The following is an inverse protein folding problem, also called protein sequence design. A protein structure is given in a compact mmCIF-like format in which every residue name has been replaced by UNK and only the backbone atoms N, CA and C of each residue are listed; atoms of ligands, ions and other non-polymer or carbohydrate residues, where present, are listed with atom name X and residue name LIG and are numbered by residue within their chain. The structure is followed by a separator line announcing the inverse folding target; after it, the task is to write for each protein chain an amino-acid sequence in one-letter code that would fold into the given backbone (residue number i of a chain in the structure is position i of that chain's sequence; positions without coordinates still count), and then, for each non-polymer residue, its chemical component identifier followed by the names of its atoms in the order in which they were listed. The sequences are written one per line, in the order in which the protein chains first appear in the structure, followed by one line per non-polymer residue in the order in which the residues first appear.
data_IF_403455281244
#
_entry.id   IF_403455281244
#
_cell.length_a   1.000
_cell.length_b   1.000
_cell.length_c   1.000
_cell.angle_alpha   90.00
_cell.angle_beta   90.00
_cell.angle_gamma   90.00
#
_symmetry.space_group_name_H-M   'P 1'
#
loop_
_entity.id
_entity.type
_entity.pdbx_description
1 polymer ?
#
# COMPACT_ATOMS: atom_id res chain seq x y z
N UNK A 1 -0.67 -10.48 -18.84
CA UNK A 1 -1.70 -9.72 -19.17
C UNK A 1 -2.17 -8.77 -18.07
N UNK A 2 -2.30 -7.47 -18.38
CA UNK A 2 -2.06 -6.55 -17.51
C UNK A 2 -0.82 -6.40 -16.46
N UNK A 3 0.31 -6.09 -16.42
CA UNK A 3 0.97 -5.66 -15.43
C UNK A 3 0.20 -4.38 -15.57
N UNK A 4 -0.61 -4.08 -14.08
CA UNK A 4 -1.36 -2.34 -13.92
C UNK A 4 0.11 -2.27 -13.41
N UNK A 5 0.14 -0.97 -12.95
CA UNK A 5 0.52 -0.03 -12.00
C UNK A 5 0.53 -0.39 -10.56
N UNK A 6 1.81 -0.64 -9.73
CA UNK A 6 1.86 -0.87 -8.38
C UNK A 6 1.79 0.82 -8.24
N UNK A 7 0.79 1.32 -6.73
CA UNK A 7 0.95 2.30 -5.97
C UNK A 7 1.04 2.21 -4.52
N UNK A 8 1.95 2.62 -4.68
CA UNK A 8 2.36 2.27 -2.88
C UNK A 8 2.08 3.98 -1.78
N UNK A 9 1.19 3.83 -1.08
CA UNK A 9 0.48 4.97 -0.30
C UNK A 9 1.70 4.99 1.19
N UNK A 10 2.79 5.79 1.17
CA UNK A 10 3.28 5.85 2.31
C UNK A 10 3.01 7.27 3.11
N UNK A 11 3.72 7.45 4.23
CA UNK A 11 3.81 8.61 4.97
C UNK A 11 4.78 9.84 4.27
N UNK A 12 4.16 10.67 4.73
CA UNK A 12 4.94 12.18 3.84
C UNK A 12 6.37 11.95 4.99
N UNK A 13 6.30 11.62 6.10
CA UNK A 13 7.64 11.69 7.02
C UNK A 13 8.86 11.79 6.21
N UNK A 14 10.14 12.78 6.45
CA UNK A 14 10.88 12.74 6.00
C UNK A 14 12.15 12.14 6.58
N UNK A 15 11.54 10.27 6.85
CA UNK A 15 12.32 9.84 7.83
C UNK A 15 13.08 8.35 6.47
N UNK A 16 14.28 8.56 6.59
CA UNK A 16 14.70 7.42 5.78
C UNK A 16 14.35 6.02 6.03
N UNK A 17 13.88 6.03 7.98
CA UNK A 17 13.16 4.90 8.22
C UNK A 17 11.29 4.15 6.87
N UNK A 18 11.07 5.23 6.77
CA UNK A 18 9.51 5.04 6.24
C UNK A 18 9.87 5.46 4.47
N UNK A 19 11.26 5.27 3.80
CA UNK A 19 11.30 5.89 2.62
C UNK A 19 10.92 4.23 2.10
N UNK A 20 9.74 4.04 1.06
CA UNK A 20 9.32 3.17 0.43
C UNK A 20 10.60 2.18 -0.27
N UNK A 21 11.56 3.14 -0.60
CA UNK A 21 12.37 2.05 -1.87
C UNK A 21 13.91 1.83 -0.97
N UNK A 22 13.51 1.42 0.04
CA UNK A 22 14.09 0.47 1.05
C UNK A 22 13.71 -0.85 1.40
N UNK A 23 12.34 -0.49 0.91
CA UNK A 23 11.57 -2.27 1.31
C UNK A 23 10.73 -2.92 0.45
N UNK A 24 10.51 -2.07 -1.14
CA UNK A 24 10.05 -2.63 -2.29
C UNK A 24 11.21 -2.22 -3.21
N UNK A 25 11.71 -3.15 -4.20
CA UNK A 25 12.47 -3.07 -5.27
C UNK A 25 11.33 -1.85 -6.22
N UNK A 26 11.88 -0.78 -6.29
CA UNK A 26 10.88 0.01 -6.89
C UNK A 26 11.40 -0.12 -8.12
N UNK A 27 10.77 -0.78 -9.16
CA UNK A 27 11.01 -0.47 -10.28
C UNK A 27 10.66 0.26 -11.46
N UNK A 28 11.32 1.37 -11.74
CA UNK A 28 11.23 2.90 -11.94
C UNK A 28 10.10 3.12 -13.06
N UNK A 29 9.55 1.50 -13.88
CA UNK A 29 8.57 1.98 -15.14
C UNK A 29 7.44 1.76 -14.47
N UNK A 30 7.10 0.99 -13.24
CA UNK A 30 5.54 0.06 -13.32
C UNK A 30 5.27 0.82 -11.95
N UNK A 31 5.51 1.67 -10.78
CA UNK A 31 5.56 1.91 -9.95
C UNK A 31 5.27 3.32 -8.89
N UNK A 32 4.25 3.47 -8.79
CA UNK A 32 3.60 4.62 -8.26
C UNK A 32 3.89 5.27 -7.08
N UNK A 33 4.70 5.73 -5.76
CA UNK A 33 4.39 5.95 -4.63
C UNK A 33 4.15 7.36 -4.39
N UNK A 34 2.97 7.52 -3.86
CA UNK A 34 1.77 8.54 -2.88
C UNK A 34 2.47 8.95 -1.72
N UNK A 35 3.14 9.92 -1.23
CA UNK A 35 3.48 10.10 0.20
C UNK A 35 2.27 10.73 0.58
N UNK A 36 1.71 10.43 1.82
CA UNK A 36 0.47 11.28 2.56
C UNK A 36 0.78 11.30 4.21
N UNK A 37 0.07 12.55 4.81
CA UNK A 37 -0.01 12.73 6.03
C UNK A 37 -0.31 11.32 6.96
N UNK A 38 0.74 10.69 7.77
CA UNK A 38 0.67 9.39 8.48
C UNK A 38 0.22 8.15 7.80
N UNK A 39 0.62 8.26 5.93
CA UNK A 39 0.70 7.00 5.31
C UNK A 39 -1.00 6.76 5.35
N UNK A 40 -2.36 8.30 5.71
CA UNK A 40 -3.45 7.49 5.76
C UNK A 40 -3.77 7.76 4.26
N UNK A 41 -5.07 7.17 4.15
CA UNK A 41 -5.46 7.00 2.39
C UNK A 41 -6.49 7.98 2.08
N UNK A 42 -6.84 8.88 3.54
CA UNK A 42 -7.77 9.75 2.87
C UNK A 42 -7.64 11.19 2.42
N UNK A 43 -6.15 11.23 2.29
CA UNK A 43 -5.71 12.44 1.09
C UNK A 43 -5.04 12.39 0.12
N UNK A 44 -4.87 10.60 0.14
CA UNK A 44 -4.56 9.89 -1.45
C UNK A 44 -5.09 9.74 -2.46
N UNK A 45 -6.74 10.05 -2.34
CA UNK A 45 -7.63 9.76 -3.26
C UNK A 45 -7.37 10.62 -4.67
N UNK A 46 -7.06 12.21 -4.46
CA UNK A 46 -6.66 12.45 -5.83
C UNK A 46 -5.09 12.26 -6.13
N UNK A 47 -4.51 11.66 -5.79
CA UNK A 47 -3.34 11.69 -6.12
C UNK A 47 -3.35 10.00 -6.61
N UNK A 48 -4.52 9.23 -6.40
CA UNK A 48 -4.72 7.85 -6.45
C UNK A 48 -5.38 7.69 -8.03
N UNK A 49 -6.38 8.67 -7.76
CA UNK A 49 -7.25 8.86 -9.13
C UNK A 49 -6.33 9.40 -10.24
N UNK A 50 -5.42 10.00 -10.25
CA UNK A 50 -4.47 10.81 -11.47
C UNK A 50 -3.85 9.70 -11.70
N UNK A 51 -3.19 9.09 -10.51
CA UNK A 51 -2.08 7.60 -11.05
C UNK A 51 -3.01 6.66 -11.98
N UNK A 52 -4.55 6.11 -11.02
CA UNK A 52 -5.13 5.61 -12.27
C UNK A 52 -5.61 5.90 -13.68
N UNK A 53 -5.48 7.28 -13.58
CA UNK A 53 -5.95 7.88 -15.41
C UNK A 53 -4.23 7.69 -15.80
N UNK A 54 -3.42 7.69 -15.62
CA UNK A 54 -2.08 7.99 -16.41
C UNK A 54 -1.49 6.53 -16.55
N UNK A 55 -1.75 5.76 -15.44
CA UNK A 55 -1.69 3.39 -15.50
C UNK A 55 -2.63 3.80 -15.09
N UNK A 56 -2.90 2.37 -15.50
CA UNK A 56 -4.07 1.27 -14.78
C UNK A 56 -3.53 0.92 -13.56
N UNK A 57 -4.25 0.96 -12.65
CA UNK A 57 -3.52 0.26 -11.33
C UNK A 57 -3.86 -1.27 -10.77
N UNK A 58 -2.97 -2.08 -10.74
CA UNK A 58 -3.13 -3.79 -10.70
C UNK A 58 -3.13 -3.63 -9.66
N UNK A 59 -2.25 -3.06 -8.40
CA UNK A 59 -2.41 -3.07 -7.13
C UNK A 59 -2.36 -1.84 -6.04
N UNK A 60 -2.92 -1.46 -5.05
CA UNK A 60 -2.67 -0.73 -3.64
C UNK A 60 -1.99 -1.53 -3.04
N UNK A 61 -0.65 -1.09 -2.26
CA UNK A 61 -0.04 -1.06 -0.84
C UNK A 61 -0.26 -0.06 -0.17
N UNK A 62 -0.84 -0.06 1.27
CA UNK A 62 -0.94 1.03 2.14
C UNK A 62 -0.23 0.47 2.96
N UNK A 63 0.89 1.63 3.56
CA UNK A 63 2.28 1.15 4.43
C UNK A 63 1.90 2.42 5.20
N UNK A 64 1.74 1.74 6.55
CA UNK A 64 1.70 3.41 7.80
C UNK A 64 2.73 2.66 9.00
N UNK A 65 3.40 3.33 9.26
CA UNK A 65 4.43 3.00 10.68
C UNK A 65 3.99 3.41 11.99
N UNK A 66 4.99 2.56 12.85
CA UNK A 66 4.47 2.92 14.32
C UNK A 66 5.29 4.01 14.35
N UNK A 67 5.05 4.89 15.86
CA UNK A 67 5.47 5.99 16.10
C UNK A 67 5.21 7.55 14.82
N UNK A 68 3.92 7.50 14.42
CA UNK A 68 4.42 8.44 13.57
C UNK A 68 3.30 9.91 14.43
N UNK A 69 3.99 10.53 14.23
CA UNK A 69 3.25 12.41 14.74
C UNK A 69 2.42 12.33 14.65
N UNK A 70 1.52 11.83 13.24
CA UNK A 70 0.19 12.26 12.86
C UNK A 70 -0.95 11.25 12.75
N UNK A 71 -1.08 10.35 13.51
CA UNK A 71 -1.63 8.93 13.74
C UNK A 71 -1.29 8.73 15.15
N UNK A 72 -2.75 8.42 15.47
CA UNK A 72 -2.67 8.23 17.17
C UNK A 72 -3.47 7.01 17.16
N UNK A 73 -2.41 6.45 18.38
CA UNK A 73 -3.08 4.75 19.56
C UNK A 73 -3.08 3.19 18.43
N UNK A 74 -3.77 3.31 17.03
CA UNK A 74 -3.66 2.05 16.54
C UNK A 74 -3.11 1.86 15.38
N UNK A 75 -2.23 1.86 14.15
CA UNK A 75 -1.77 2.05 13.18
C UNK A 75 -2.74 0.65 12.75
N UNK A 76 -2.70 -0.28 13.00
CA UNK A 76 -3.49 -1.63 12.60
C UNK A 76 -4.76 -1.26 12.38
N UNK A 77 -5.56 -0.83 12.83
CA UNK A 77 -7.13 -0.23 13.19
C UNK A 77 -7.24 0.48 11.88
N UNK A 78 -5.70 1.79 11.67
CA UNK A 78 -6.44 2.41 11.03
C UNK A 78 -5.92 2.13 9.31
N UNK A 79 -4.72 1.44 9.09
CA UNK A 79 -4.92 0.42 7.80
C UNK A 79 -6.62 0.09 7.43
N UNK A 80 -6.95 -1.05 8.08
CA UNK A 80 -7.97 -1.75 8.23
C UNK A 80 -9.09 -0.47 7.71
N UNK A 81 -9.31 0.54 8.52
CA UNK A 81 -10.36 1.63 7.96
C UNK A 81 -10.01 2.02 6.83
N UNK A 82 -8.79 2.58 6.15
CA UNK A 82 -8.35 3.41 5.16
C UNK A 82 -8.67 2.21 4.05
N UNK A 83 -8.31 0.86 3.97
CA UNK A 83 -8.16 -0.25 3.49
C UNK A 83 -9.70 -0.07 2.77
N UNK A 84 -10.82 -0.12 3.47
CA UNK A 84 -12.44 -0.43 3.64
C UNK A 84 -12.64 0.27 2.89
N UNK A 85 -11.97 1.83 3.46
CA UNK A 85 -13.16 3.10 2.71
C UNK A 85 -12.11 3.29 1.06
N UNK A 86 -10.95 2.69 0.90
CA UNK A 86 -10.18 2.76 -0.64
C UNK A 86 -11.55 1.65 -1.65
N UNK A 87 -11.68 0.65 -0.81
CA UNK A 87 -12.57 -0.66 -1.19
C UNK A 87 -13.91 -0.21 -1.84
N UNK A 88 -14.26 0.86 -0.71
CA UNK A 88 -16.00 1.73 -0.91
C UNK A 88 -15.87 2.90 -2.01
N UNK A 89 -14.48 3.04 -1.97
CA UNK A 89 -14.64 3.92 -3.02
C UNK A 89 -14.91 4.26 -4.38
N UNK A 90 -15.92 5.11 -4.94
CA UNK A 90 -15.82 5.25 -6.62
C UNK A 90 -14.82 5.34 -7.85
N UNK A 91 -13.88 6.03 -6.50
CA UNK A 91 -12.31 6.16 -7.16
C UNK A 91 -11.50 4.95 -7.70
N UNK A 92 -11.68 3.58 -6.73
CA UNK A 92 -11.19 2.90 -6.69
C UNK A 92 -12.04 1.73 -7.63
N UNK A 93 -10.76 1.14 -8.62
CA UNK A 93 -12.20 -0.32 -9.52
C UNK A 93 -12.37 -1.05 -8.52
N UNK A 94 -13.15 -1.67 -8.62
CA UNK A 94 -13.63 -2.73 -8.12
C UNK A 94 -12.62 -4.45 -8.68
N UNK A 95 -12.34 -4.67 -7.76
CA UNK A 95 -11.14 -6.28 -8.00
C UNK A 95 -9.70 -5.37 -7.84
N UNK A 96 -9.34 -4.56 -7.48
CA UNK A 96 -8.03 -4.16 -7.15
C UNK A 96 -7.69 -4.68 -6.04
N UNK A 97 -6.78 -5.59 -6.16
CA UNK A 97 -5.97 -5.73 -4.75
C UNK A 97 -5.54 -4.36 -3.90
N UNK A 98 -6.19 -4.57 -2.52
CA UNK A 98 -5.08 -3.75 -1.74
C UNK A 98 -4.73 -4.33 -0.63
N UNK A 99 -3.52 -4.15 -0.27
CA UNK A 99 -2.79 -4.66 0.84
C UNK A 99 -2.39 -3.75 1.78
N UNK A 100 -2.45 -3.90 2.56
CA UNK A 100 -1.83 -3.32 4.34
C UNK A 100 -1.09 -4.11 4.79
N UNK A 101 0.41 -2.63 5.11
CA UNK A 101 1.86 -3.16 5.75
C UNK A 101 1.94 -2.41 6.67
N UNK A 102 1.96 -2.79 8.07
CA UNK A 102 2.23 -2.14 9.40
C UNK A 102 3.79 -2.11 9.65
N UNK A 103 4.46 -1.04 9.28
CA UNK A 103 6.25 -0.96 9.36
C UNK A 103 6.47 -0.39 10.58
N UNK A 104 7.15 -1.44 11.38
CA UNK A 104 7.97 -1.09 12.69
C UNK A 104 9.28 -0.31 12.36
N UNK A 105 9.12 0.88 12.91
CA UNK A 105 10.20 1.86 12.58
C UNK A 105 11.39 1.30 13.66
N UNK A 106 11.35 0.61 14.46
CA UNK A 106 11.86 -0.04 15.50
C UNK A 106 13.14 -1.13 15.05
N UNK A 107 12.12 -2.08 14.61
CA UNK A 107 12.68 -3.22 14.14
C UNK A 107 12.89 -2.74 12.60
N UNK A 108 12.48 -2.13 12.01
CA UNK A 108 12.33 -2.29 10.38
C UNK A 108 11.88 -3.59 9.50
N UNK A 109 11.02 -3.65 10.18
CA UNK A 109 10.03 -5.13 9.75
C UNK A 109 8.73 -4.50 9.39
N UNK A 110 8.44 -5.15 8.51
CA UNK A 110 7.42 -5.13 7.53
C UNK A 110 6.11 -6.50 7.71
N UNK A 111 5.14 -5.83 9.11
CA UNK A 111 4.25 -6.50 9.33
C UNK A 111 3.19 -6.49 7.85
N UNK A 112 2.11 -7.68 7.50
CA UNK A 112 1.01 -7.73 6.66
C UNK A 112 -0.08 -7.26 7.54
N UNK A 113 -1.12 -6.96 7.50
CA UNK A 113 -2.58 -6.77 7.67
C UNK A 113 -3.19 -7.72 7.11
N UNK A 114 -3.64 -8.22 7.50
CA UNK A 114 -4.65 -9.27 6.76
C UNK A 114 -6.14 -8.34 6.76
N UNK A 115 -6.64 -7.91 6.07
CA UNK A 115 -8.24 -7.26 5.91
C UNK A 115 -8.99 -8.21 5.60
N UNK A 116 -10.13 -9.03 6.13
CA UNK A 116 -11.33 -8.87 5.60
C UNK A 116 -11.87 -9.57 4.18
N UNK A 117 -11.26 -9.78 3.31
CA UNK A 117 -11.10 -10.18 1.91
C UNK A 117 -12.49 -11.44 1.17
N UNK A 118 -12.79 -11.21 0.47
CA UNK A 118 -14.13 -11.60 -0.29
C UNK A 118 -12.81 -13.32 -0.83
N UNK A 119 -13.30 -14.21 -0.63
CA UNK A 119 -11.74 -15.08 -1.18
C UNK A 119 -11.41 -15.01 -2.86
N UNK A 120 -12.33 -14.08 -3.67
CA UNK A 120 -11.40 -13.42 -4.77
C UNK A 120 -10.26 -12.61 -5.12
N UNK A 121 -10.01 -11.81 -4.17
CA UNK A 121 -9.28 -10.84 -3.50
C UNK A 121 -7.79 -11.95 -3.07
N UNK A 122 -8.08 -12.56 -2.31
CA UNK A 122 -7.04 -13.32 -2.23
C UNK A 122 -5.89 -14.41 -3.33
N UNK A 123 -7.07 -14.54 -4.02
CA UNK A 123 -6.19 -15.23 -5.22
C UNK A 123 -5.76 -14.44 -6.09
N UNK A 124 -5.98 -13.31 -6.88
CA UNK A 124 -5.69 -11.82 -7.08
C UNK A 124 -4.59 -11.76 -6.55
N UNK A 125 -4.88 -11.15 -5.05
CA UNK A 125 -3.57 -11.28 -4.51
C UNK A 125 -2.26 -11.88 -4.29
N UNK A 126 -2.73 -13.20 -4.17
CA UNK A 126 -1.67 -14.08 -4.41
C UNK A 126 -0.64 -14.25 -5.96
N UNK A 127 -1.63 -14.07 -7.19
CA UNK A 127 -1.35 -14.04 -8.27
C UNK A 127 -0.29 -12.77 -8.62
N UNK A 128 -0.79 -11.59 -7.87
CA UNK A 128 -0.25 -10.46 -8.44
C UNK A 128 1.82 -10.42 -7.09
N UNK A 129 1.03 -11.00 -5.96
CA UNK A 129 2.22 -11.12 -5.44
C UNK A 129 3.62 -12.23 -5.26
N UNK A 130 2.81 -13.39 -6.15
CA UNK A 130 3.72 -14.13 -7.38
C UNK A 130 4.71 -14.19 -8.03
N UNK A 131 3.48 -12.92 -9.11
CA UNK A 131 4.61 -12.32 -9.69
C UNK A 131 5.44 -11.19 -9.53
N UNK A 132 5.57 -10.77 -8.26
CA UNK A 132 6.32 -10.05 -7.60
C UNK A 132 7.20 -10.83 -6.67
N UNK A 133 7.58 -12.03 -6.66
CA UNK A 133 8.83 -13.07 -5.63
C UNK A 133 9.87 -12.68 -5.83
N UNK A 134 10.59 -11.65 -7.10
CA UNK A 134 11.66 -11.41 -7.21
C UNK A 134 11.43 -9.97 -6.41
N UNK A 135 10.04 -9.45 -5.29
CA UNK A 135 10.78 -8.32 -4.93
C UNK A 135 10.98 -8.44 -3.27
N UNK A 136 12.15 -8.82 -3.07
CA UNK A 136 12.96 -8.86 -1.81
C UNK A 136 12.99 -9.33 -0.75
N UNK A 137 13.97 -9.56 0.09
CA UNK A 137 13.54 -10.34 1.17
C UNK A 137 12.90 -10.02 2.71
N UNK A 138 12.16 -9.29 2.57
CA UNK A 138 11.94 -8.15 3.79
C UNK A 138 10.59 -8.91 4.72
N UNK A 139 9.85 -9.82 3.65
CA UNK A 139 8.35 -9.89 4.28
C UNK A 139 7.89 -10.92 5.48
N UNK A 140 9.44 -11.07 6.15
CA UNK A 140 9.34 -12.71 6.74
C UNK A 140 8.70 -12.24 8.69
#
# INVERSE_FOLDING_TARGET
MSSGTLVIISCDENSAHVDPARYFNLSVNTTSVIKTPGGRTDYAIHPLYTAEQSSRIGMIIVVQHTCCTRTTANVEHNIRTDIAALKASPYVRNGVPIIGYLLDIHTSQLREISVPTNGQDDEARRKVLSEMDDFGPFWS
#
